data_IF_968438371949
#
_entry.id   IF_968438371949
#
_cell.length_a   1.000
_cell.length_b   1.000
_cell.length_c   1.000
_cell.angle_alpha   90.00
_cell.angle_beta   90.00
_cell.angle_gamma   90.00
#
_symmetry.space_group_name_H-M   'P 1'
#
loop_
_entity.id
_entity.type
_entity.pdbx_description
1 polymer ?
#
# COMPACT_ATOMS: atom_id res chain seq x y z
N UNK A 1 -15.24 7.98 13.24
CA UNK A 1 -14.50 7.11 14.08
C UNK A 1 -13.50 7.22 14.35
N UNK A 2 -12.89 7.40 15.71
CA UNK A 2 -11.57 8.00 15.55
C UNK A 2 -10.27 6.81 15.63
N UNK A 3 -9.01 7.06 15.43
CA UNK A 3 -8.31 5.96 15.27
C UNK A 3 -8.18 4.92 16.37
N UNK A 4 -8.70 3.93 15.78
CA UNK A 4 -8.42 2.49 16.63
C UNK A 4 -6.73 2.07 16.96
N UNK A 5 -6.01 2.61 17.62
CA UNK A 5 -4.90 2.01 18.47
C UNK A 5 -5.30 1.00 19.03
N UNK A 6 -5.21 -0.47 18.49
CA UNK A 6 -5.48 -1.41 19.21
C UNK A 6 -4.19 -1.38 20.54
N UNK A 7 -4.85 -2.58 21.38
CA UNK A 7 -3.91 -2.03 23.47
C UNK A 7 -2.55 -2.83 23.07
N UNK A 8 -1.13 -2.52 22.73
CA UNK A 8 -0.32 -2.32 23.48
C UNK A 8 0.04 -0.76 23.92
N UNK A 9 0.71 -1.01 25.30
CA UNK A 9 1.04 0.31 25.88
C UNK A 9 1.79 1.15 24.98
N UNK A 10 1.47 2.12 24.45
CA UNK A 10 2.72 3.31 23.41
C UNK A 10 4.02 3.37 24.70
N UNK A 11 4.85 2.85 24.55
CA UNK A 11 6.18 3.81 24.56
C UNK A 11 6.14 5.14 23.54
N UNK A 12 5.99 6.24 23.85
CA UNK A 12 5.31 7.18 23.60
C UNK A 12 5.53 7.30 21.58
N UNK A 13 3.74 7.62 22.02
CA UNK A 13 3.03 7.91 20.19
C UNK A 13 3.17 9.44 19.95
N UNK A 14 3.66 10.15 18.91
CA UNK A 14 3.61 10.83 18.24
C UNK A 14 2.65 11.35 16.82
N UNK A 15 2.35 12.12 16.31
CA UNK A 15 1.77 12.42 15.20
C UNK A 15 3.19 13.50 14.66
N UNK A 16 3.19 13.40 12.83
CA UNK A 16 4.04 14.21 12.68
C UNK A 16 4.08 15.69 12.69
N UNK A 17 2.91 16.09 13.25
CA UNK A 17 2.74 17.96 13.62
C UNK A 17 3.33 17.92 14.63
N UNK A 18 2.94 16.84 15.99
CA UNK A 18 3.29 16.99 16.90
C UNK A 18 5.35 17.53 17.22
N UNK A 19 5.73 16.51 16.12
CA UNK A 19 7.21 16.41 15.85
C UNK A 19 7.38 17.58 15.49
N UNK A 20 6.87 18.41 14.49
CA UNK A 20 7.38 19.42 13.95
C UNK A 20 6.83 20.76 14.66
N UNK A 21 6.16 20.58 15.60
CA UNK A 21 5.36 21.75 16.60
C UNK A 21 6.58 21.91 17.53
N UNK A 22 7.24 20.96 17.77
CA UNK A 22 8.33 20.98 19.09
C UNK A 22 9.36 21.39 18.78
N UNK A 23 9.16 21.37 16.95
CA UNK A 23 10.72 21.59 16.49
C UNK A 23 10.61 23.27 16.22
N UNK A 24 9.52 24.28 16.64
CA UNK A 24 9.50 25.57 15.77
C UNK A 24 10.19 26.38 16.43
N UNK A 25 10.94 27.62 15.07
CA UNK A 25 11.82 28.49 16.27
C UNK A 25 11.34 29.36 17.18
N UNK A 26 11.72 29.05 18.25
CA UNK A 26 11.20 29.42 19.67
C UNK A 26 11.23 28.54 20.74
N UNK A 27 11.83 27.35 20.76
CA UNK A 27 11.83 26.46 21.21
C UNK A 27 13.29 26.28 21.87
N UNK A 28 14.08 26.50 22.95
CA UNK A 28 15.31 26.33 23.06
C UNK A 28 15.84 25.24 22.64
N UNK A 29 17.32 25.40 22.46
CA UNK A 29 18.09 24.07 21.80
C UNK A 29 18.73 22.77 22.52
N UNK A 30 18.26 23.08 23.79
CA UNK A 30 18.33 21.90 25.01
C UNK A 30 17.00 21.31 25.03
N UNK A 31 15.60 21.41 24.42
CA UNK A 31 14.75 20.69 24.99
C UNK A 31 14.78 19.50 23.23
N UNK A 32 15.50 18.52 23.81
CA UNK A 32 15.59 17.07 22.98
C UNK A 32 14.27 16.39 23.06
N UNK A 33 13.18 16.75 23.80
CA UNK A 33 12.07 16.09 24.06
C UNK A 33 11.07 17.29 23.96
N UNK A 34 10.06 16.84 23.43
CA UNK A 34 8.74 18.06 23.51
C UNK A 34 8.25 17.69 25.09
N UNK A 35 7.05 18.91 25.44
CA UNK A 35 6.22 18.49 26.68
C UNK A 35 5.14 17.52 27.36
N UNK A 36 5.56 16.69 26.06
CA UNK A 36 4.44 15.32 26.19
C UNK A 36 5.88 14.28 25.83
N UNK A 37 6.79 14.52 26.43
CA UNK A 37 7.67 13.16 26.41
C UNK A 37 8.42 13.12 25.18
N UNK A 38 8.13 13.64 23.82
CA UNK A 38 8.35 12.91 22.42
C UNK A 38 10.16 13.29 22.14
N UNK A 39 10.50 12.17 22.06
CA UNK A 39 11.68 12.80 21.23
C UNK A 39 12.19 13.40 20.09
N UNK A 40 12.18 14.20 20.44
CA UNK A 40 12.37 15.19 18.93
C UNK A 40 13.74 14.84 18.12
N UNK A 41 14.11 15.18 16.71
CA UNK A 41 15.70 14.67 16.28
C UNK A 41 16.50 15.90 17.33
N UNK A 42 17.55 15.15 16.98
CA UNK A 42 18.51 15.92 18.03
C UNK A 42 19.62 17.00 17.55
N UNK A 43 20.47 17.46 18.01
CA UNK A 43 21.74 17.50 17.36
C UNK A 43 22.44 16.60 16.22
N UNK A 44 23.18 17.04 15.50
CA UNK A 44 23.96 16.00 14.52
C UNK A 44 25.18 15.27 15.08
N UNK A 45 25.04 13.92 15.41
CA UNK A 45 25.91 13.10 15.78
C UNK A 45 27.42 12.73 14.95
N UNK A 46 28.62 12.77 15.85
CA UNK A 46 29.77 12.44 15.01
C UNK A 46 29.40 11.31 14.21
N UNK A 47 28.75 10.38 14.29
CA UNK A 47 27.70 9.36 13.44
C UNK A 47 26.74 8.51 13.18
N UNK A 48 26.29 9.35 12.12
CA UNK A 48 24.53 9.13 11.70
C UNK A 48 24.43 7.52 11.85
N UNK A 49 22.81 7.73 12.26
CA UNK A 49 22.13 6.33 12.20
C UNK A 49 22.32 5.76 10.95
N UNK A 50 21.32 4.62 10.56
CA UNK A 50 21.00 4.13 9.22
C UNK A 50 19.24 4.30 8.85
N UNK A 51 18.92 4.54 8.01
CA UNK A 51 17.80 4.29 7.25
C UNK A 51 17.05 3.26 6.71
N UNK A 52 16.01 2.39 7.16
CA UNK A 52 15.52 1.28 6.66
C UNK A 52 14.16 1.45 5.98
N UNK A 53 14.01 1.52 4.85
CA UNK A 53 12.68 1.64 4.42
C UNK A 53 11.75 0.17 3.83
N UNK A 54 11.05 0.15 4.41
CA UNK A 54 10.71 -1.46 4.76
C UNK A 54 9.40 -1.47 4.29
N UNK A 55 9.20 -2.33 3.88
CA UNK A 55 7.52 -3.43 2.95
C UNK A 55 6.77 -4.01 4.33
N UNK A 56 5.45 -3.33 4.13
CA UNK A 56 4.78 -3.98 5.71
C UNK A 56 3.90 -4.82 5.41
N UNK A 57 3.80 -5.36 3.78
CA UNK A 57 2.79 -6.50 3.10
C UNK A 57 1.38 -5.54 3.33
N UNK A 58 0.21 -6.35 2.76
CA UNK A 58 -1.14 -5.82 2.49
C UNK A 58 -2.16 -5.54 3.99
N UNK A 59 -1.77 -5.66 4.78
CA UNK A 59 -2.55 -5.59 6.30
C UNK A 59 -2.20 -6.51 7.36
N UNK A 60 -1.88 -7.68 7.24
CA UNK A 60 -1.79 -8.83 8.23
C UNK A 60 -0.30 -8.66 8.59
N UNK A 61 0.04 -8.71 9.36
CA UNK A 61 1.54 -8.50 10.76
C UNK A 61 2.17 -9.81 10.15
N UNK A 62 1.41 -11.15 10.25
CA UNK A 62 2.01 -11.85 9.66
C UNK A 62 3.26 -12.25 8.14
N UNK A 63 2.76 -10.84 7.56
CA UNK A 63 3.43 -10.98 6.16
C UNK A 63 4.72 -10.15 6.34
N UNK A 64 4.99 -9.94 6.68
CA UNK A 64 6.59 -8.78 7.16
C UNK A 64 7.19 -9.73 6.73
N UNK A 65 8.03 -9.44 6.50
CA UNK A 65 9.55 -10.23 5.97
C UNK A 65 9.98 -10.48 7.44
N UNK A 66 10.93 -11.30 7.67
CA UNK A 66 12.04 -12.00 8.59
C UNK A 66 13.28 -11.01 8.61
N UNK A 67 13.31 -9.98 7.38
CA UNK A 67 14.21 -8.71 7.19
C UNK A 67 13.45 -7.46 7.59
N UNK A 68 12.39 -7.53 7.64
CA UNK A 68 11.56 -6.10 8.07
C UNK A 68 11.68 -6.33 9.79
N UNK A 69 10.87 -7.66 10.06
CA UNK A 69 11.31 -7.56 11.76
C UNK A 69 12.41 -7.29 12.10
N UNK A 70 13.70 -7.84 11.64
CA UNK A 70 14.72 -7.38 12.29
C UNK A 70 15.03 -6.11 12.09
N UNK A 71 15.01 -5.23 11.27
CA UNK A 71 14.91 -3.50 11.20
C UNK A 71 14.15 -3.37 12.26
N UNK A 72 12.71 -3.33 12.49
CA UNK A 72 11.66 -2.49 13.57
C UNK A 72 12.41 -3.04 15.02
N UNK A 73 12.94 -4.49 15.10
CA UNK A 73 14.13 -4.51 16.42
C UNK A 73 14.86 -3.98 16.74
N UNK A 74 14.92 -3.17 15.63
CA UNK A 74 16.67 -2.45 15.87
C UNK A 74 16.69 -0.97 15.99
N UNK A 75 15.13 -0.15 15.53
CA UNK A 75 14.43 0.86 15.28
C UNK A 75 14.43 1.41 16.58
N UNK A 76 15.11 2.88 16.41
CA UNK A 76 15.37 3.84 17.53
C UNK A 76 13.53 4.92 17.14
N UNK A 77 13.19 4.80 16.22
CA UNK A 77 12.58 5.48 15.35
C UNK A 77 11.59 4.60 14.06
N UNK A 78 10.31 4.90 14.41
CA UNK A 78 9.33 4.50 13.54
C UNK A 78 8.32 5.33 12.62
N UNK A 79 8.80 5.93 11.65
CA UNK A 79 8.24 6.29 10.79
C UNK A 79 6.96 5.98 10.30
N UNK A 80 5.34 5.58 10.81
CA UNK A 80 4.50 4.99 10.45
C UNK A 80 3.91 5.57 9.20
N UNK A 81 3.31 4.80 7.95
CA UNK A 81 2.32 4.88 6.99
C UNK A 81 0.86 4.75 8.01
N UNK A 82 -0.10 5.40 6.79
CA UNK A 82 -1.69 4.89 7.01
C UNK A 82 -1.98 3.16 6.83
N UNK A 83 -1.36 3.47 5.36
CA UNK A 83 -2.10 1.80 4.84
C UNK A 83 -0.59 0.64 5.56
N UNK A 84 0.30 0.69 5.89
CA UNK A 84 1.08 -0.18 6.98
C UNK A 84 -0.14 -0.86 7.93
N UNK A 85 0.25 -2.52 8.51
CA UNK A 85 -0.40 -3.07 9.43
C UNK A 85 -0.03 -1.91 10.56
N UNK A 86 -0.95 -2.34 11.58
CA UNK A 86 -0.94 -1.46 12.49
C UNK A 86 -1.01 -2.55 14.23
N UNK A 87 -0.74 -3.55 14.13
CA UNK A 87 -0.05 -4.22 14.64
C UNK A 87 0.94 -4.93 14.97
N UNK A 88 2.30 -3.88 14.52
CA UNK A 88 3.34 -4.10 14.58
C UNK A 88 4.46 -3.42 16.04
N UNK A 89 3.40 -2.99 17.11
CA UNK A 89 4.30 -2.79 18.08
C UNK A 89 5.09 -3.88 18.56
N UNK A 90 4.41 -4.86 18.84
CA UNK A 90 5.56 -5.73 19.34
C UNK A 90 7.17 -6.32 18.41
N UNK A 91 7.15 -5.60 17.36
CA UNK A 91 8.10 -5.79 16.78
C UNK A 91 9.46 -4.25 17.32
N UNK A 92 8.86 -3.78 17.62
CA UNK A 92 9.60 -2.47 17.70
C UNK A 92 9.59 -2.16 19.03
N UNK A 93 9.61 -2.77 19.86
CA UNK A 93 9.44 -2.41 21.52
C UNK A 93 10.13 -1.13 22.32
N UNK A 94 11.37 -0.81 21.09
CA UNK A 94 12.04 0.13 21.62
C UNK A 94 12.13 1.94 20.74
N UNK A 95 11.39 1.53 19.85
CA UNK A 95 11.27 2.45 18.86
C UNK A 95 10.01 3.89 19.21
N UNK A 96 10.12 4.96 19.37
CA UNK A 96 9.36 6.48 19.17
C UNK A 96 8.66 5.85 17.71
N UNK A 97 7.73 5.85 17.58
CA UNK A 97 6.10 5.63 16.87
C UNK A 97 5.93 7.26 16.56
N UNK A 98 6.36 6.80 15.31
CA UNK A 98 5.75 8.86 14.13
C UNK A 98 4.81 8.11 13.61
N UNK A 99 3.54 8.93 13.47
CA UNK A 99 2.26 8.79 12.36
C UNK A 99 2.40 9.45 11.63
N UNK A 100 3.05 8.86 9.99
CA UNK A 100 3.05 10.00 8.98
C UNK A 100 2.21 9.89 8.12
N UNK A 101 1.38 9.63 8.35
CA UNK A 101 0.03 9.17 7.36
C UNK A 101 -0.72 10.89 7.35
N UNK A 102 -1.93 10.46 6.42
CA UNK A 102 -3.02 11.48 6.23
C UNK A 102 -3.87 11.13 7.71
N UNK A 103 -3.77 11.77 8.67
CA UNK A 103 -4.45 12.53 9.89
C UNK A 103 -6.24 13.17 8.89
N UNK A 104 -7.52 12.24 9.41
CA UNK A 104 -8.56 13.10 8.49
C UNK A 104 -8.48 14.20 9.26
N UNK A 105 -9.18 15.42 8.26
CA UNK A 105 -9.58 16.70 8.22
C UNK A 105 -8.52 17.37 8.70
N UNK A 106 -6.19 17.11 8.40
CA UNK A 106 -5.68 17.82 8.29
C UNK A 106 -4.87 17.82 7.00
N UNK A 107 -4.51 18.90 6.70
CA UNK A 107 -3.77 18.90 5.10
C UNK A 107 -2.54 17.34 4.65
N UNK A 108 -2.49 16.93 3.68
CA UNK A 108 -1.61 16.11 4.01
C UNK A 108 0.27 16.87 3.59
N UNK A 109 0.25 15.99 5.07
CA UNK A 109 2.08 16.43 4.99
C UNK A 109 2.83 15.80 3.22
N UNK A 110 3.25 17.07 3.36
CA UNK A 110 4.05 16.89 1.81
C UNK A 110 5.37 16.15 2.37
N UNK A 111 5.39 15.34 1.15
CA UNK A 111 6.60 13.78 0.94
C UNK A 111 7.89 14.31 1.40
N UNK A 112 7.93 15.74 0.94
CA UNK A 112 9.65 16.56 1.34
C UNK A 112 9.98 16.38 2.69
N UNK A 113 8.76 17.07 3.73
CA UNK A 113 8.67 16.98 5.32
C UNK A 113 8.62 15.31 5.63
N UNK A 114 7.94 14.52 4.79
CA UNK A 114 8.81 12.72 5.56
C UNK A 114 10.34 12.51 5.32
N UNK A 115 10.93 13.16 4.14
CA UNK A 115 12.40 12.28 3.66
C UNK A 115 12.37 13.37 5.01
N UNK A 116 13.09 14.59 5.15
CA UNK A 116 13.53 15.33 5.87
C UNK A 116 13.70 14.95 7.22
N UNK A 117 12.17 14.50 7.87
CA UNK A 117 12.43 14.25 8.94
C UNK A 117 12.81 12.39 9.37
N UNK A 118 12.85 12.05 8.25
CA UNK A 118 13.94 10.83 8.14
C UNK A 118 15.53 11.17 7.83
N UNK A 119 15.52 11.74 7.82
CA UNK A 119 16.72 12.56 7.45
C UNK A 119 17.43 13.01 9.21
N UNK A 120 16.64 13.98 9.55
CA UNK A 120 17.39 14.70 10.65
C UNK A 120 17.11 13.49 11.98
N UNK A 121 16.30 12.72 12.11
CA UNK A 121 16.35 11.68 12.97
C UNK A 121 17.90 10.70 12.81
N UNK A 122 18.23 10.07 11.46
CA UNK A 122 19.39 9.52 10.98
C UNK A 122 20.64 10.02 11.25
N UNK A 123 20.13 11.67 11.00
CA UNK A 123 21.55 12.49 11.33
C UNK A 123 21.54 13.20 12.89
N UNK A 124 20.66 12.67 13.57
CA UNK A 124 21.05 12.91 15.12
C UNK A 124 21.07 11.37 15.63
N UNK A 125 22.22 10.07 14.58
CA UNK A 125 22.55 9.32 14.87
C UNK A 125 21.45 8.07 15.50
N UNK A 126 20.28 8.33 14.74
CA UNK A 126 19.25 6.96 15.39
C UNK A 126 19.09 6.01 14.31
N UNK A 127 18.74 4.88 14.23
CA UNK A 127 18.31 3.83 13.57
C UNK A 127 16.87 4.03 13.26
N UNK A 128 16.65 4.33 12.25
CA UNK A 128 15.13 5.07 11.42
C UNK A 128 14.29 3.89 10.45
N UNK A 129 13.15 4.07 11.09
CA UNK A 129 12.43 2.21 9.87
C UNK A 129 11.18 3.46 9.27
N UNK A 130 11.45 3.34 8.09
CA UNK A 130 9.99 3.97 7.13
C UNK A 130 9.15 2.69 7.05
N UNK A 131 8.32 2.53 7.98
CA UNK A 131 7.13 1.51 7.58
C UNK A 131 6.56 1.96 6.69
N UNK A 132 6.32 1.42 5.42
CA UNK A 132 5.13 1.23 4.37
C UNK A 132 4.16 0.28 4.14
N UNK A 133 3.23 0.54 3.58
CA UNK A 133 2.52 -0.73 3.10
C UNK A 133 2.69 -1.38 1.87
N UNK A 134 2.02 -2.35 1.75
CA UNK A 134 2.65 -3.27 0.50
C UNK A 134 3.92 -3.18 0.46
N UNK A 135 4.70 -2.72 -0.56
CA UNK A 135 6.33 -3.10 -1.31
C UNK A 135 6.29 -1.23 -1.29
N UNK A 136 7.90 -0.76 -1.31
CA UNK A 136 8.20 0.66 -1.46
C UNK A 136 8.47 0.44 -2.61
N UNK A 137 8.44 -0.25 -3.13
CA UNK A 137 8.53 0.49 -4.95
C UNK A 137 7.48 -0.21 -5.71
N UNK A 138 5.83 -0.49 -4.90
CA UNK A 138 5.29 -0.54 -5.91
C UNK A 138 4.33 0.29 -5.28
N UNK A 139 4.19 1.63 -6.16
CA UNK A 139 3.38 2.75 -5.76
C UNK A 139 4.21 3.46 -4.41
N UNK A 140 4.63 3.06 -4.01
CA UNK A 140 5.12 3.42 -2.87
C UNK A 140 5.85 4.54 -2.56
N UNK A 141 6.59 5.24 -3.54
CA UNK A 141 8.03 6.08 -3.70
C UNK A 141 9.23 5.81 -2.76
N UNK A 142 9.18 4.66 -2.63
CA UNK A 142 10.35 4.21 -1.64
C UNK A 142 11.79 4.34 -2.30
N UNK A 143 12.12 4.73 -3.50
CA UNK A 143 12.76 4.93 -4.42
C UNK A 143 13.39 6.52 -4.12
N UNK A 144 12.14 7.54 -4.26
CA UNK A 144 12.28 8.76 -4.03
C UNK A 144 12.81 9.39 -2.36
N UNK A 145 12.10 8.67 -1.40
CA UNK A 145 12.54 8.01 0.15
C UNK A 145 14.43 8.12 -0.06
N UNK A 146 14.52 6.55 -1.01
CA UNK A 146 15.84 6.00 -0.60
C UNK A 146 16.81 7.44 -1.17
N UNK A 147 16.30 8.15 -2.48
CA UNK A 147 17.69 8.83 -2.90
C UNK A 147 17.82 9.97 -2.01
N UNK A 148 16.51 10.60 -1.23
CA UNK A 148 16.98 12.03 -0.70
C UNK A 148 17.77 11.24 1.19
N UNK A 149 17.44 10.22 1.26
CA UNK A 149 18.70 9.77 2.32
C UNK A 149 20.13 9.55 1.79
N UNK A 150 20.10 9.63 0.43
CA UNK A 150 21.46 8.84 -0.11
C UNK A 150 22.05 9.89 -0.91
N UNK A 151 21.31 11.24 -1.01
CA UNK A 151 21.72 12.56 -1.34
C UNK A 151 22.34 13.37 0.24
N UNK A 152 21.49 13.15 1.50
CA UNK A 152 21.91 13.64 2.74
C UNK A 152 23.45 12.80 3.30
N UNK A 153 23.86 11.68 2.43
CA UNK A 153 25.03 11.43 3.14
C UNK A 153 24.50 10.50 3.69
N UNK A 154 23.47 9.59 4.20
CA UNK A 154 23.15 8.57 5.21
C UNK A 154 23.25 7.36 4.39
N UNK A 155 23.49 6.21 5.16
CA UNK A 155 23.37 4.69 4.93
C UNK A 155 21.71 4.28 4.93
N UNK A 156 21.58 3.89 4.09
CA UNK A 156 20.11 3.99 3.69
C UNK A 156 19.53 2.68 2.67
N UNK A 157 18.98 1.81 3.25
CA UNK A 157 18.41 0.59 2.20
C UNK A 157 16.88 0.13 2.34
N UNK A 158 16.24 0.01 1.31
CA UNK A 158 14.82 -0.93 1.03
C UNK A 158 14.89 -2.40 0.92
N UNK A 159 13.97 -2.70 1.99
CA UNK A 159 13.61 -4.38 2.16
C UNK A 159 12.33 -4.27 1.98
N UNK A 160 12.19 -4.99 0.81
CA UNK A 160 10.78 -5.30 0.07
C UNK A 160 9.59 -6.19 1.18
N UNK A 161 8.64 -5.38 0.45
CA UNK A 161 7.40 -6.30 1.23
C UNK A 161 6.53 -7.08 0.18
N UNK A 162 5.44 -7.44 1.04
CA UNK A 162 4.46 -8.32 -0.15
C UNK A 162 3.40 -7.60 -0.47
N UNK A 163 3.56 -7.21 -1.84
CA UNK A 163 2.72 -6.06 -2.74
C UNK A 163 1.32 -6.55 -2.41
N UNK A 164 0.48 -5.55 -2.05
CA UNK A 164 -1.01 -5.71 -2.16
C UNK A 164 -1.41 -6.54 -3.68
N UNK A 165 -0.85 -5.99 -4.61
CA UNK A 165 -1.20 -5.76 -6.07
C UNK A 165 -1.07 -7.85 -6.10
N UNK A 166 -0.40 -8.15 -5.45
CA UNK A 166 -0.58 -9.91 -5.76
C UNK A 166 -1.41 -10.67 -4.57
N UNK A 167 -0.96 -9.99 -3.56
CA UNK A 167 -1.35 -10.82 -2.01
C UNK A 167 -3.01 -10.30 -1.91
N UNK A 168 -3.69 -8.99 -2.11
CA UNK A 168 -4.84 -8.93 -1.62
C UNK A 168 -5.77 -9.95 -2.62
N UNK A 169 -5.90 -9.84 -4.23
CA UNK A 169 -6.33 -10.86 -5.20
C UNK A 169 -6.22 -12.12 -4.75
N UNK A 170 -5.06 -12.94 -4.06
CA UNK A 170 -4.74 -14.00 -4.40
C UNK A 170 -5.89 -14.80 -2.60
N UNK A 171 -5.51 -13.42 -1.44
CA UNK A 171 -6.39 -13.74 -0.07
C UNK A 171 -7.59 -14.18 -0.49
N UNK A 172 -8.51 -13.41 -1.63
CA UNK A 172 -10.18 -13.90 -2.18
C UNK A 172 -10.07 -15.15 -3.33
N UNK A 173 -9.22 -15.82 -3.51
CA UNK A 173 -8.58 -16.94 -4.53
C UNK A 173 -8.80 -16.38 -5.46
N UNK A 174 -8.02 -15.16 -6.28
CA UNK A 174 -8.13 -15.07 -7.25
C UNK A 174 -6.36 -14.70 -7.59
N UNK A 175 -5.88 -15.59 -8.50
CA UNK A 175 -4.19 -15.60 -8.52
C UNK A 175 -4.18 -14.47 -10.33
N UNK A 176 -3.57 -13.25 -9.98
CA UNK A 176 -2.51 -12.85 -10.76
C UNK A 176 -2.33 -12.87 -12.40
N UNK A 177 -2.04 -14.23 -12.29
CA UNK A 177 -1.42 -15.50 -13.49
C UNK A 177 -1.98 -16.81 -13.35
N UNK A 178 -2.60 -17.35 -14.05
CA UNK A 178 -2.95 -18.65 -14.09
C UNK A 178 -2.95 -19.42 -15.59
N UNK A 179 -2.12 -20.90 -15.33
CA UNK A 179 -1.70 -21.41 -16.81
C UNK A 179 -2.89 -21.54 -17.73
N UNK A 180 -2.81 -21.21 -18.88
CA UNK A 180 -3.28 -21.59 -20.09
C UNK A 180 -4.58 -20.48 -19.78
N UNK A 181 -4.76 -19.67 -18.82
CA UNK A 181 -6.04 -18.18 -18.74
C UNK A 181 -5.19 -17.06 -19.13
N UNK A 182 -4.08 -16.82 -18.03
CA UNK A 182 -3.70 -15.49 -18.45
C UNK A 182 -1.74 -15.53 -17.92
N UNK A 183 -1.14 -15.16 -18.92
CA UNK A 183 0.50 -15.42 -18.75
C UNK A 183 0.83 -14.14 -18.47
N UNK A 184 0.00 -12.93 -18.29
CA UNK A 184 0.85 -11.86 -18.07
C UNK A 184 -0.37 -10.86 -17.56
N UNK A 185 0.14 -9.91 -16.59
CA UNK A 185 -0.53 -9.12 -15.49
C UNK A 185 0.42 -7.40 -15.90
N UNK A 186 -0.84 -6.94 -15.53
CA UNK A 186 -0.24 -5.14 -15.62
C UNK A 186 -0.79 -4.73 -14.14
N UNK A 187 -0.08 -4.05 -13.60
CA UNK A 187 -0.34 -3.46 -12.54
C UNK A 187 -0.37 -1.81 -12.95
N UNK A 188 -1.58 -1.08 -12.54
CA UNK A 188 -1.41 0.52 -13.13
C UNK A 188 -2.30 1.23 -11.70
N UNK A 189 -1.82 2.50 -11.49
CA UNK A 189 -2.84 3.56 -10.49
C UNK A 189 -3.49 3.93 -11.09
N UNK A 190 -4.68 3.93 -10.55
CA UNK A 190 -5.91 4.87 -10.78
C UNK A 190 -6.18 5.80 -10.08
N UNK A 191 -5.31 6.53 -8.93
CA UNK A 191 -5.25 7.43 -7.93
C UNK A 191 -5.62 8.86 -8.64
N UNK A 192 -5.39 9.15 -9.95
CA UNK A 192 -5.75 10.53 -11.06
C UNK A 192 -6.32 10.01 -12.26
N UNK A 193 -6.78 9.39 -12.42
CA UNK A 193 -7.39 8.23 -13.44
C UNK A 193 -6.16 7.94 -14.47
N UNK A 194 -6.18 6.71 -15.49
CA UNK A 194 -5.57 6.57 -16.10
C UNK A 194 -5.13 7.72 -17.38
N UNK A 195 -4.17 7.65 -17.67
CA UNK A 195 -3.97 8.12 -18.53
C UNK A 195 -3.85 7.61 -20.30
N UNK A 196 -3.99 8.16 -21.57
CA UNK A 196 -4.18 7.15 -23.19
C UNK A 196 -3.24 6.24 -22.78
N UNK A 197 -2.08 6.50 -22.46
CA UNK A 197 -1.00 5.13 -22.55
C UNK A 197 -1.19 4.13 -21.70
N UNK A 198 -2.06 4.52 -20.20
CA UNK A 198 -1.84 3.55 -19.40
C UNK A 198 -3.24 2.63 -19.84
N UNK A 199 -4.49 3.52 -20.13
CA UNK A 199 -5.36 3.01 -20.99
C UNK A 199 -5.38 2.33 -22.29
N UNK A 200 -3.95 2.53 -23.14
CA UNK A 200 -3.63 1.56 -24.38
C UNK A 200 -2.89 0.39 -23.52
N UNK A 201 -2.45 0.23 -22.68
CA UNK A 201 -1.82 -0.69 -21.77
C UNK A 201 -2.63 -1.90 -21.17
N UNK A 202 -3.11 -1.07 -20.66
CA UNK A 202 -4.37 -2.20 -20.19
C UNK A 202 -5.44 -2.45 -21.03
N UNK A 203 -5.73 -1.96 -22.18
CA UNK A 203 -6.66 -2.77 -23.50
C UNK A 203 -5.93 -3.73 -24.03
N UNK A 204 -4.34 -3.66 -24.18
CA UNK A 204 -3.27 -4.62 -24.99
C UNK A 204 -3.39 -5.71 -24.15
N UNK A 205 -3.07 -5.38 -22.42
CA UNK A 205 -3.20 -6.91 -21.35
C UNK A 205 -4.61 -7.15 -21.37
N UNK A 206 -6.02 -6.95 -21.43
CA UNK A 206 -6.84 -7.54 -21.98
C UNK A 206 -6.92 -8.53 -22.80
N UNK A 207 -7.06 -7.86 -23.85
CA UNK A 207 -6.87 -8.24 -25.25
C UNK A 207 -6.02 -9.58 -25.55
N UNK A 208 -4.53 -9.23 -24.89
CA UNK A 208 -4.29 -10.89 -24.80
C UNK A 208 -4.66 -11.76 -23.77
N UNK A 209 -5.70 -11.33 -23.18
CA UNK A 209 -5.90 -12.41 -22.36
C UNK A 209 -5.48 -12.52 -20.65
N UNK A 210 -4.78 -11.21 -20.52
CA UNK A 210 -3.69 -11.17 -19.29
C UNK A 210 -4.93 -11.04 -18.09
N UNK A 211 -4.22 -9.98 -17.05
CA UNK A 211 -4.88 -9.89 -15.52
C UNK A 211 -4.77 -8.45 -15.71
N UNK A 212 -5.32 -7.37 -15.38
CA UNK A 212 -5.02 -6.05 -14.72
C UNK A 212 -5.25 -6.14 -13.52
N UNK A 213 -4.61 -5.07 -12.55
CA UNK A 213 -4.73 -4.99 -11.41
C UNK A 213 -4.39 -3.37 -10.67
N UNK A 214 -5.77 -3.07 -11.04
CA UNK A 214 -5.83 -1.22 -10.58
C UNK A 214 -5.43 -1.36 -8.83
N UNK A 215 -4.90 -0.38 -8.87
CA UNK A 215 -4.52 -0.11 -7.12
C UNK A 215 -5.19 1.64 -7.51
N UNK A 216 -5.59 1.69 -6.24
CA UNK A 216 -5.82 2.87 -5.88
C UNK A 216 -7.19 3.75 -6.61
N UNK A 217 -7.63 2.76 -7.43
CA UNK A 217 -8.81 3.02 -8.64
C UNK A 217 -10.35 3.40 -8.28
N UNK A 218 -10.60 3.04 -6.77
CA UNK A 218 -12.00 3.04 -6.11
C UNK A 218 -12.75 4.23 -6.96
N UNK A 219 -12.37 5.68 -6.74
CA UNK A 219 -13.03 7.21 -7.32
C UNK A 219 -13.12 7.02 -8.26
N UNK A 220 -12.72 6.49 -9.63
CA UNK A 220 -11.92 6.45 -10.72
C UNK A 220 -12.09 5.29 -11.82
N UNK A 221 -13.05 4.53 -10.75
CA UNK A 221 -13.35 3.02 -11.29
C UNK A 221 -14.66 3.41 -12.36
N UNK A 222 -15.42 4.11 -12.05
CA UNK A 222 -16.43 4.26 -12.99
C UNK A 222 -15.70 4.42 -14.63
N UNK A 223 -14.93 6.14 -14.96
CA UNK A 223 -14.02 6.55 -15.90
C UNK A 223 -13.53 5.32 -16.27
N UNK A 224 -12.65 4.91 -16.12
CA UNK A 224 -11.95 3.46 -16.38
C UNK A 224 -13.25 2.09 -16.84
N UNK A 225 -14.14 2.38 -16.74
CA UNK A 225 -14.73 1.19 -16.89
C UNK A 225 -15.61 2.00 -18.46
N UNK A 226 -15.67 3.05 -18.32
CA UNK A 226 -17.00 3.53 -19.74
C UNK A 226 -15.42 3.69 -20.58
N UNK A 227 -14.05 3.88 -20.40
CA UNK A 227 -13.19 3.86 -21.32
C UNK A 227 -13.02 2.56 -21.89
N UNK A 228 -12.40 1.67 -21.01
CA UNK A 228 -12.64 0.10 -21.63
C UNK A 228 -13.74 -0.34 -22.09
N UNK A 229 -14.78 0.17 -22.19
CA UNK A 229 -16.46 0.10 -22.63
C UNK A 229 -16.42 0.51 -24.17
N UNK A 230 -15.93 1.57 -24.31
CA UNK A 230 -16.32 3.18 -25.44
C UNK A 230 -14.52 2.50 -26.55
N UNK A 231 -13.93 1.49 -25.92
CA UNK A 231 -12.99 0.86 -26.54
C UNK A 231 -13.14 -0.69 -27.03
N UNK A 232 -14.33 -1.34 -26.70
CA UNK A 232 -14.91 -2.38 -27.53
C UNK A 232 -14.18 -3.72 -26.47
N UNK A 233 -13.81 -3.71 -25.08
CA UNK A 233 -13.36 -4.54 -24.14
C UNK A 233 -14.93 -5.24 -23.80
N UNK A 234 -15.36 -6.32 -24.29
CA UNK A 234 -16.46 -6.78 -23.58
C UNK A 234 -17.10 -6.83 -22.32
N UNK A 235 -18.37 -6.17 -22.44
CA UNK A 235 -19.00 -5.54 -21.08
C UNK A 235 -18.86 -6.75 -19.65
N UNK A 236 -19.12 -8.56 -20.43
CA UNK A 236 -19.34 -9.58 -19.76
C UNK A 236 -17.65 -9.53 -19.10
N UNK A 237 -16.50 -9.29 -19.33
CA UNK A 237 -15.08 -9.12 -19.07
C UNK A 237 -15.24 -9.16 -17.20
N UNK A 238 -14.94 -10.09 -16.55
CA UNK A 238 -14.70 -10.27 -14.77
C UNK A 238 -13.79 -9.16 -14.38
N UNK A 239 -14.63 -8.73 -13.36
CA UNK A 239 -13.73 -7.91 -12.29
C UNK A 239 -14.53 -8.08 -11.17
N UNK A 240 -13.22 -8.28 -10.08
CA UNK A 240 -13.48 -8.22 -8.67
C UNK A 240 -12.79 -6.88 -8.08
N UNK A 241 -13.59 -6.42 -7.29
CA UNK A 241 -13.01 -5.10 -6.15
C UNK A 241 -13.26 -6.03 -4.71
N UNK A 242 -11.74 -5.62 -4.55
CA UNK A 242 -11.29 -6.56 -2.82
C UNK A 242 -11.40 -5.65 -1.83
N UNK A 243 -12.04 -4.97 -1.13
CA UNK A 243 -11.63 -3.67 -0.09
C UNK A 243 -11.08 -4.20 1.14
N UNK A 244 -10.45 -3.45 1.99
CA UNK A 244 -9.41 -3.97 3.08
C UNK A 244 -9.11 -5.21 3.23
N UNK A 245 -8.36 -5.68 2.65
CA UNK A 245 -7.65 -7.44 1.98
C UNK A 245 -7.08 -7.12 3.18
N UNK A 246 -6.92 -8.44 4.07
CA UNK A 246 -6.43 -9.25 4.82
C UNK A 246 -6.66 -8.36 6.36
N UNK A 247 -7.88 -7.71 6.62
CA UNK A 247 -8.75 -7.39 7.75
C UNK A 247 -9.64 -8.16 7.56
N UNK A 248 -9.86 -7.75 9.01
CA UNK A 248 -11.39 -8.34 9.87
C UNK A 248 -12.75 -7.77 8.67
N UNK A 249 -12.83 -6.85 8.41
CA UNK A 249 -13.75 -6.20 7.30
C UNK A 249 -13.15 -6.31 5.61
N UNK A 250 -12.94 -6.98 5.81
CA UNK A 250 -12.83 -7.47 4.37
C UNK A 250 -13.83 -7.39 3.62
N UNK A 251 -13.86 -7.50 2.53
CA UNK A 251 -15.09 -7.52 0.97
C UNK A 251 -15.11 -7.80 0.13
N UNK A 252 -15.34 -8.62 -0.77
CA UNK A 252 -14.66 -8.77 -1.87
C UNK A 252 -16.13 -9.00 -2.84
N UNK A 253 -15.49 -7.91 -3.94
CA UNK A 253 -17.84 -7.48 -5.36
C UNK A 253 -17.05 -8.14 -6.50
N UNK A 254 -17.78 -9.31 -6.42
CA UNK A 254 -16.87 -10.01 -7.83
C UNK A 254 -18.73 -9.36 -9.05
N UNK A 255 -18.00 -9.02 -10.22
CA UNK A 255 -19.29 -8.56 -11.19
C UNK A 255 -18.48 -8.35 -12.71
N UNK A 256 -18.97 -7.82 -13.52
CA UNK A 256 -18.72 -7.68 -14.96
C UNK A 256 -17.99 -6.32 -14.87
N UNK A 257 -17.68 -5.85 -16.16
CA UNK A 257 -17.22 -4.94 -16.62
C UNK A 257 -18.17 -3.58 -16.91
N UNK A 258 -19.09 -4.22 -17.54
CA UNK A 258 -20.44 -3.51 -17.50
C UNK A 258 -21.28 -3.09 -16.17
N UNK A 259 -21.27 -3.69 -15.31
CA UNK A 259 -22.37 -3.28 -14.20
C UNK A 259 -21.43 -3.37 -12.98
N UNK A 260 -19.60 -3.14 -13.22
CA UNK A 260 -19.08 -2.58 -12.17
C UNK A 260 -19.31 -1.02 -11.33
N UNK A 261 -19.72 -0.51 -12.14
CA UNK A 261 -20.63 0.86 -11.93
C UNK A 261 -21.41 0.86 -10.63
N UNK A 262 -22.07 -0.05 -10.77
CA UNK A 262 -23.20 -0.16 -9.98
C UNK A 262 -23.01 -1.01 -8.57
N UNK A 263 -22.28 -2.05 -9.11
CA UNK A 263 -22.01 -2.96 -8.51
C UNK A 263 -20.53 -2.25 -6.75
N UNK A 264 -19.89 -1.56 -7.80
CA UNK A 264 -18.59 -0.99 -6.57
C UNK A 264 -18.98 0.18 -6.10
N UNK A 265 -20.37 0.62 -6.21
CA UNK A 265 -20.80 2.09 -6.20
C UNK A 265 -20.63 2.43 -4.07
N UNK A 266 -20.70 1.71 -3.66
CA UNK A 266 -20.99 1.57 -1.94
C UNK A 266 -19.24 0.59 -1.67
N UNK A 267 -18.10 0.73 -2.38
CA UNK A 267 -16.63 0.55 -1.88
C UNK A 267 -16.31 1.85 -2.02
N UNK A 268 -15.01 0.85 -0.81
CA UNK A 268 -14.41 2.53 -0.03
C UNK A 268 -12.64 1.93 -0.14
N UNK A 269 -11.97 2.85 -0.42
CA UNK A 269 -10.56 2.18 -0.40
C UNK A 269 -10.43 2.16 1.25
N UNK A 270 -9.19 1.29 1.78
CA UNK A 270 -8.07 0.96 0.41
C UNK A 270 -9.01 -0.51 -0.06
N UNK A 271 -8.95 -0.20 -1.54
CA UNK A 271 -9.32 -1.19 -2.28
C UNK A 271 -8.65 -1.80 -3.73
N UNK A 272 -8.00 -3.20 -4.21
CA UNK A 272 -7.76 -3.29 -5.15
C UNK A 272 -8.73 -3.70 -6.20
N UNK A 273 -8.19 -3.72 -7.20
CA UNK A 273 -9.55 -4.01 -8.74
C UNK A 273 -8.61 -5.16 -9.38
N UNK A 274 -9.38 -6.15 -9.66
CA UNK A 274 -8.73 -7.47 -10.80
C UNK A 274 -9.68 -7.43 -11.61
N UNK A 275 -8.93 -7.56 -12.97
CA UNK A 275 -9.84 -7.20 -14.36
C UNK A 275 -9.08 -8.45 -14.91
N UNK A 276 -10.17 -9.34 -15.85
CA UNK A 276 -9.85 -10.62 -16.41
C UNK A 276 -10.34 -11.46 -16.09
N UNK A 277 -9.76 -12.89 -16.94
CA UNK A 277 -10.72 -14.02 -16.58
C UNK A 277 -10.24 -15.23 -15.29
N UNK A 278 -9.19 -14.87 -14.79
CA UNK A 278 -8.64 -14.79 -13.79
C UNK A 278 -9.65 -14.71 -12.75
N UNK A 279 -10.61 -13.77 -12.24
CA UNK A 279 -11.63 -13.61 -11.55
C UNK A 279 -12.62 -14.68 -11.60
N UNK A 280 -12.73 -15.16 -12.10
CA UNK A 280 -14.00 -16.31 -12.50
C UNK A 280 -13.04 -17.41 -11.68
N UNK A 281 -12.31 -17.75 -10.72
CA UNK A 281 -11.57 -18.99 -10.25
C UNK A 281 -11.76 -17.90 -8.38
N UNK A 282 -12.21 -17.09 -8.32
CA UNK A 282 -12.55 -16.47 -7.11
C UNK A 282 -13.13 -17.56 -6.02
N UNK A 283 -12.72 -17.89 -5.15
CA UNK A 283 -13.12 -19.04 -4.03
C UNK A 283 -14.42 -19.14 -3.01
N UNK A 284 -14.89 -17.89 -3.66
CA UNK A 284 -16.19 -18.16 -2.73
C UNK A 284 -17.96 -18.35 -3.21
N UNK A 285 -17.45 -18.64 -5.15
CA UNK A 285 -18.61 -18.85 -5.89
C UNK A 285 -18.20 -20.11 -6.52
N UNK A 286 -17.27 -21.14 -6.08
CA UNK A 286 -16.89 -21.96 -6.24
C UNK A 286 -17.38 -23.64 -7.24
N UNK A 287 -18.70 -23.56 -6.97
CA UNK A 287 -19.55 -24.34 -7.15
C UNK A 287 -20.73 -23.98 -8.63
N UNK A 288 -20.86 -22.41 -8.26
CA UNK A 288 -21.86 -21.73 -9.47
C UNK A 288 -21.06 -21.79 -11.05
N UNK A 289 -20.22 -21.20 -10.32
CA UNK A 289 -19.68 -19.91 -11.73
C UNK A 289 -18.46 -20.93 -12.66
N UNK A 290 -17.57 -21.41 -11.30
CA UNK A 290 -16.87 -22.60 -12.11
C UNK A 290 -17.40 -23.16 -13.13
N UNK A 291 -18.41 -23.79 -13.24
CA UNK A 291 -19.38 -24.63 -14.01
C UNK A 291 -19.45 -24.01 -15.33
N UNK A 292 -20.05 -22.32 -15.30
CA UNK A 292 -20.03 -22.03 -16.40
C UNK A 292 -19.17 -21.36 -17.30
N UNK A 293 -17.94 -21.24 -16.52
CA UNK A 293 -16.52 -20.95 -17.21
C UNK A 293 -16.07 -22.10 -17.58
N UNK A 294 -15.81 -23.04 -16.86
CA UNK A 294 -15.33 -24.12 -17.69
C UNK A 294 -15.86 -24.99 -18.84
N UNK A 295 -17.22 -24.02 -19.16
CA UNK A 295 -18.14 -24.70 -20.18
C UNK A 295 -17.58 -23.48 -21.27
N UNK A 296 -17.10 -22.56 -21.08
CA UNK A 296 -16.99 -20.89 -21.95
C UNK A 296 -15.41 -20.99 -22.47
N UNK A 297 -14.58 -21.66 -21.39
CA UNK A 297 -13.48 -21.79 -21.80
C UNK A 297 -13.30 -23.48 -22.68
N UNK A 298 -14.00 -24.05 -22.12
CA UNK A 298 -14.21 -25.51 -23.20
C UNK A 298 -14.46 -24.77 -24.73
N UNK A 299 -15.36 -24.39 -25.14
CA UNK A 299 -16.26 -23.75 -26.50
C UNK A 299 -15.11 -23.07 -27.01
N UNK A 300 -14.37 -22.18 -26.40
CA UNK A 300 -13.37 -20.96 -26.84
C UNK A 300 -12.21 -22.17 -27.42
N UNK A 301 -12.23 -23.27 -26.19
CA UNK A 301 -10.77 -23.84 -26.73
C UNK A 301 -10.86 -25.06 -27.94
N UNK A 302 -11.96 -25.24 -28.53
CA UNK A 302 -12.98 -26.18 -29.39
C UNK A 302 -13.15 -25.09 -31.06
N UNK A 303 -13.18 -23.67 -30.32
CA UNK A 303 -13.12 -22.67 -31.88
C UNK A 303 -11.93 -22.58 -32.28
#
# INVERSE_FOLDING_TARGET
MGPKIPPFPPREFATIDEVLAGGAPGHSLDDSVTERGIALPGERAEHPGKVYIIGGGPGAVDLLTLRAVRALGEADVVLLDHLAPQEYGEYAPNALIVDVGKVPGKHAVPQSRIQQLMIDYALSGKTVVRLKGGDPYVYGRGAEELDACIAAGLEAEVIPGITSAIAVPGRAGIPVTLRRVSSIFTVVSGHSGLSEDDLAAVEATLRASGTVVLLMGVRTLPDTVASLLSRGIEGEMPLATIENGFSENERVTVTTLENAKADCARVKPPAITVIGEVVYYARDDQNRFVSEVHERLRERAAS
#
